data_IF_157994994698
#
_entry.id   IF_157994994698
#
_cell.length_a   1.000
_cell.length_b   1.000
_cell.length_c   1.000
_cell.angle_alpha   90.00
_cell.angle_beta   90.00
_cell.angle_gamma   90.00
#
_symmetry.space_group_name_H-M   'P 1'
#
loop_
_entity.id
_entity.type
_entity.pdbx_description
1 polymer ?
#
# COMPACT_ATOMS: atom_id res chain seq x y z
N UNK A 1 -71.24 22.37 -47.09
CA UNK A 1 -71.90 21.51 -45.76
C UNK A 1 -70.94 21.00 -45.16
N UNK A 2 -70.95 21.66 -43.93
CA UNK A 2 -70.18 21.34 -42.96
C UNK A 2 -70.91 20.04 -42.16
N UNK A 3 -70.24 19.05 -41.66
CA UNK A 3 -71.02 17.64 -41.12
C UNK A 3 -70.34 17.81 -39.71
N UNK A 4 -70.70 18.60 -38.54
CA UNK A 4 -69.99 18.75 -36.94
C UNK A 4 -70.20 17.26 -36.58
N UNK A 5 -69.03 17.09 -35.98
CA UNK A 5 -68.87 15.90 -34.97
C UNK A 5 -69.09 15.64 -34.15
N UNK A 6 -70.37 15.07 -33.49
CA UNK A 6 -70.15 14.90 -32.04
C UNK A 6 -70.41 13.80 -31.59
N UNK A 7 -68.43 14.49 -30.52
CA UNK A 7 -68.11 13.58 -29.51
C UNK A 7 -69.16 13.53 -28.73
N UNK A 8 -69.46 12.13 -28.02
CA UNK A 8 -70.37 12.02 -26.76
C UNK A 8 -69.54 12.07 -26.06
N UNK A 9 -69.49 12.75 -24.89
CA UNK A 9 -68.70 12.97 -23.77
C UNK A 9 -69.29 11.73 -23.13
N UNK A 10 -68.71 10.19 -23.17
CA UNK A 10 -68.67 9.08 -21.63
C UNK A 10 -68.03 9.63 -20.60
N UNK A 11 -68.39 10.38 -19.86
CA UNK A 11 -68.18 10.11 -18.25
C UNK A 11 -67.50 8.99 -17.59
N UNK A 12 -66.19 9.28 -17.26
CA UNK A 12 -65.72 7.79 -16.74
C UNK A 12 -66.33 8.19 -15.54
N UNK A 13 -66.97 6.81 -15.25
CA UNK A 13 -67.55 6.41 -14.31
C UNK A 13 -66.38 6.39 -13.02
N UNK A 14 -65.99 7.02 -11.89
CA UNK A 14 -65.11 7.09 -11.57
C UNK A 14 -65.05 5.58 -10.79
N UNK A 15 -64.00 5.40 -9.96
CA UNK A 15 -63.76 3.95 -8.97
C UNK A 15 -64.72 3.58 -8.31
N UNK A 16 -65.73 3.04 -7.52
CA UNK A 16 -66.41 3.48 -6.25
C UNK A 16 -66.31 2.30 -5.77
N UNK A 17 -65.82 2.39 -4.28
CA UNK A 17 -65.38 1.17 -3.51
C UNK A 17 -66.57 0.11 -3.20
N UNK A 18 -67.61 0.53 -3.20
CA UNK A 18 -68.90 -0.40 -3.42
C UNK A 18 -68.74 -1.35 -4.44
N UNK A 19 -68.20 -1.36 -5.57
CA UNK A 19 -68.09 -2.05 -6.39
C UNK A 19 -67.19 -3.32 -6.45
N UNK A 20 -66.16 -3.47 -5.26
CA UNK A 20 -65.55 -4.32 -4.67
C UNK A 20 -66.00 -5.33 -3.61
N UNK A 21 -67.23 -4.68 -2.81
CA UNK A 21 -68.36 -5.28 -2.42
C UNK A 21 -69.44 -5.66 -2.88
N UNK A 22 -69.72 -5.78 -4.05
CA UNK A 22 -70.52 -6.22 -4.70
C UNK A 22 -70.56 -7.52 -5.66
N UNK A 23 -71.62 -8.73 -5.10
CA UNK A 23 -70.62 -9.96 -5.99
C UNK A 23 -71.06 -9.58 -7.19
N UNK A 24 -71.96 -8.99 -7.77
CA UNK A 24 -72.78 -8.80 -9.05
C UNK A 24 -71.83 -8.14 -10.10
N UNK A 25 -70.70 -7.38 -9.60
CA UNK A 25 -69.84 -6.56 -10.36
C UNK A 25 -68.64 -6.86 -10.69
N UNK A 26 -67.99 -6.98 -12.05
CA UNK A 26 -66.76 -7.75 -12.87
C UNK A 26 -65.48 -7.70 -12.01
N UNK A 27 -65.51 -6.74 -11.27
CA UNK A 27 -64.33 -6.41 -9.89
C UNK A 27 -64.78 -7.55 -8.75
N UNK A 28 -65.56 -7.01 -8.38
CA UNK A 28 -66.59 -7.23 -6.92
C UNK A 28 -66.69 -8.76 -6.52
N UNK A 29 -66.73 -9.58 -7.66
CA UNK A 29 -66.91 -11.33 -7.93
C UNK A 29 -65.54 -11.84 -7.35
N UNK A 30 -64.11 -11.30 -7.37
CA UNK A 30 -63.38 -11.60 -6.97
C UNK A 30 -62.81 -10.87 -5.84
N UNK A 31 -63.20 -9.79 -5.41
CA UNK A 31 -62.74 -9.10 -4.28
C UNK A 31 -63.56 -9.29 -3.37
N UNK A 32 -65.55 -9.22 -3.17
CA UNK A 32 -65.94 -9.55 -2.23
C UNK A 32 -65.11 -10.81 -1.57
N UNK A 33 -64.86 -11.80 -1.53
CA UNK A 33 -64.15 -12.70 -0.70
C UNK A 33 -63.13 -11.97 0.45
N UNK A 34 -62.66 -10.89 0.40
CA UNK A 34 -61.95 -10.44 0.78
C UNK A 34 -62.16 -9.47 2.10
N UNK A 35 -63.72 -8.83 1.67
CA UNK A 35 -64.30 -8.09 2.65
C UNK A 35 -64.94 -8.94 3.42
N UNK A 36 -65.55 -10.32 3.35
CA UNK A 36 -66.00 -11.58 4.17
C UNK A 36 -65.56 -11.06 5.70
N UNK A 37 -66.59 -11.28 7.05
CA UNK A 37 -65.99 -11.38 7.85
C UNK A 37 -63.87 -12.85 8.21
N UNK A 38 -64.08 -13.25 7.63
CA UNK A 38 -62.71 -14.34 7.45
C UNK A 38 -61.55 -13.95 6.32
N UNK A 39 -62.12 -13.31 5.29
CA UNK A 39 -61.57 -11.85 4.49
C UNK A 39 -60.52 -11.36 5.03
N UNK A 40 -61.26 -10.63 6.25
CA UNK A 40 -60.90 -9.11 6.88
C UNK A 40 -59.76 -10.17 8.21
N UNK A 41 -60.18 -11.25 8.64
CA UNK A 41 -58.82 -11.77 9.56
C UNK A 41 -57.36 -11.95 8.89
N UNK A 42 -57.90 -12.62 7.63
CA UNK A 42 -56.65 -13.22 6.95
C UNK A 42 -56.16 -11.47 6.51
N UNK A 43 -56.51 -10.52 6.15
CA UNK A 43 -55.99 -9.19 5.63
C UNK A 43 -55.38 -8.80 6.75
N UNK A 44 -55.81 -8.55 7.73
CA UNK A 44 -55.35 -8.13 8.92
C UNK A 44 -54.39 -8.94 9.54
N UNK A 45 -54.39 -10.22 9.74
CA UNK A 45 -52.68 -11.62 9.85
C UNK A 45 -51.47 -10.56 9.39
N UNK A 46 -52.27 -10.71 7.46
CA UNK A 46 -51.14 -10.22 6.71
C UNK A 46 -50.50 -8.71 6.90
N UNK A 47 -51.34 -8.34 7.13
CA UNK A 47 -50.84 -6.45 7.57
C UNK A 47 -49.87 -6.51 8.48
N UNK A 48 -50.51 -7.19 9.99
CA UNK A 48 -50.29 -7.68 11.15
C UNK A 48 -48.54 -7.95 10.96
N UNK A 49 -48.34 -8.95 10.14
CA UNK A 49 -47.08 -9.46 9.68
C UNK A 49 -46.28 -8.63 8.59
N UNK A 50 -46.71 -7.99 8.16
CA UNK A 50 -45.86 -6.64 6.87
C UNK A 50 -45.26 -5.72 8.05
N UNK A 51 -46.32 -5.26 9.09
CA UNK A 51 -46.16 -4.33 9.97
C UNK A 51 -44.79 -4.84 11.23
N UNK A 52 -44.77 -6.14 11.42
CA UNK A 52 -43.99 -7.07 12.37
C UNK A 52 -42.45 -7.26 11.25
N UNK A 53 -42.43 -7.70 10.03
CA UNK A 53 -41.65 -7.25 9.68
C UNK A 53 -40.96 -5.95 9.31
N UNK A 54 -41.68 -4.41 9.01
CA UNK A 54 -40.67 -4.00 9.23
C UNK A 54 -40.16 -2.66 10.54
N UNK A 55 -41.31 -3.51 11.58
CA UNK A 55 -40.63 -2.93 12.92
C UNK A 55 -39.63 -3.94 13.49
N UNK A 56 -39.69 -5.05 13.41
CA UNK A 56 -39.08 -6.44 13.51
C UNK A 56 -37.98 -6.94 13.01
N UNK A 57 -38.11 -6.65 11.26
CA UNK A 57 -37.37 -7.53 10.75
C UNK A 57 -35.68 -7.22 10.96
N UNK A 58 -35.54 -8.31 11.20
CA UNK A 58 -33.51 -8.34 11.39
C UNK A 58 -33.19 -6.82 10.39
N UNK A 59 -33.16 -5.87 11.11
CA UNK A 59 -32.31 -4.47 10.40
C UNK A 59 -30.75 -5.04 10.02
N UNK A 60 -31.05 -4.66 8.50
CA UNK A 60 -30.11 -4.59 7.39
C UNK A 60 -28.88 -5.14 7.86
N UNK A 61 -28.02 -6.68 8.46
CA UNK A 61 -26.61 -6.80 9.48
C UNK A 61 -25.69 -6.10 9.24
N UNK A 62 -25.83 -5.05 10.02
CA UNK A 62 -24.74 -3.83 9.30
C UNK A 62 -23.05 -4.31 9.20
N UNK A 63 -22.59 -4.86 7.81
CA UNK A 63 -21.82 -5.06 7.88
C UNK A 63 -20.25 -4.48 8.83
N UNK A 64 -19.59 -5.41 9.51
CA UNK A 64 -18.87 -4.32 10.61
C UNK A 64 -17.68 -4.07 9.96
N UNK A 65 -17.31 -4.48 9.00
CA UNK A 65 -16.20 -3.68 7.91
C UNK A 65 -16.67 -4.19 6.52
N UNK A 66 -16.34 -3.15 5.74
CA UNK A 66 -16.80 -3.35 4.22
C UNK A 66 -15.60 -3.10 3.01
N UNK A 67 -14.90 -3.87 2.39
CA UNK A 67 -13.38 -3.25 1.60
C UNK A 67 -14.05 -3.47 0.46
N UNK A 68 -13.84 -2.43 -0.45
CA UNK A 68 -13.97 -2.46 -1.73
C UNK A 68 -12.54 -1.79 -2.76
N UNK A 69 -13.07 -1.83 -3.86
CA UNK A 69 -11.95 -1.52 -4.96
C UNK A 69 -12.12 0.25 -4.93
N UNK A 70 -10.98 1.06 -5.05
CA UNK A 70 -11.41 2.28 -5.56
C UNK A 70 -11.38 2.52 -6.54
N UNK A 71 -12.02 3.61 -7.22
CA UNK A 71 -12.90 3.89 -8.57
C UNK A 71 -12.49 5.06 -9.41
N UNK A 72 -13.16 5.79 -10.17
CA UNK A 72 -13.13 6.68 -10.79
C UNK A 72 -12.89 7.91 -9.84
N UNK A 73 -13.98 8.17 -8.74
CA UNK A 73 -14.02 9.14 -8.04
C UNK A 73 -12.60 9.64 -7.02
N UNK A 74 -12.14 8.53 -6.79
CA UNK A 74 -10.79 7.95 -6.11
C UNK A 74 -9.47 9.05 -7.07
N UNK A 75 -9.85 8.23 -8.37
CA UNK A 75 -8.78 8.61 -9.31
C UNK A 75 -8.59 10.21 -9.01
N UNK A 76 -10.14 10.77 -9.77
CA UNK A 76 -10.10 11.94 -9.97
C UNK A 76 -9.78 12.97 -8.67
N UNK A 77 -10.05 12.67 -7.46
CA UNK A 77 -9.58 13.76 -5.98
C UNK A 77 -8.42 13.03 -6.06
N UNK A 78 -7.09 11.95 -6.46
CA UNK A 78 -6.24 11.97 -5.96
C UNK A 78 -5.26 12.40 -7.60
N UNK A 79 -5.97 12.85 -8.93
CA UNK A 79 -5.34 13.67 -9.67
C UNK A 79 -5.42 14.93 -9.54
N UNK A 80 -6.22 15.78 -8.97
CA UNK A 80 -6.41 16.86 -8.63
C UNK A 80 -5.34 17.40 -8.17
N UNK A 81 -5.09 16.65 -6.95
CA UNK A 81 -4.21 16.94 -5.86
C UNK A 81 -2.75 16.74 -6.44
N UNK A 82 -2.55 15.65 -7.36
CA UNK A 82 -1.08 15.10 -7.63
C UNK A 82 -0.68 16.36 -8.61
N UNK A 83 -1.47 17.55 -9.46
CA UNK A 83 -1.59 18.17 -10.43
C UNK A 83 -0.85 19.51 -9.61
N UNK A 84 -1.52 20.16 -8.39
CA UNK A 84 -1.38 20.63 -7.88
C UNK A 84 0.32 20.36 -6.51
N UNK A 85 0.31 19.49 -6.27
CA UNK A 85 1.79 18.52 -6.19
C UNK A 85 3.05 18.84 -6.61
N UNK A 86 2.46 18.46 -8.28
CA UNK A 86 3.81 18.10 -9.23
C UNK A 86 3.82 20.43 -9.18
N UNK A 87 3.26 20.70 -9.22
CA UNK A 87 3.29 22.60 -9.68
C UNK A 87 4.04 23.38 -8.66
N UNK A 88 3.67 22.65 -7.47
CA UNK A 88 4.73 23.52 -6.56
C UNK A 88 4.95 22.61 -5.04
N UNK A 89 6.14 21.14 -5.52
CA UNK A 89 6.58 20.54 -5.29
C UNK A 89 6.97 21.00 -3.49
N UNK A 90 6.70 20.38 -2.36
CA UNK A 90 7.10 20.86 -0.80
C UNK A 90 7.97 18.92 -0.25
N UNK A 91 8.64 19.02 0.51
CA UNK A 91 8.92 17.86 1.32
C UNK A 91 8.00 17.11 2.05
N UNK A 92 6.31 17.68 2.28
CA UNK A 92 5.67 16.62 2.50
C UNK A 92 4.57 16.64 1.84
N UNK A 93 4.61 16.79 0.79
CA UNK A 93 3.87 17.48 -0.71
C UNK A 93 4.49 17.36 -2.09
N UNK A 94 4.56 15.91 -2.38
CA UNK A 94 5.24 15.85 -3.64
C UNK A 94 4.13 14.54 -4.11
N UNK A 95 3.92 14.26 -5.95
CA UNK A 95 3.71 13.67 -6.65
C UNK A 95 4.25 13.06 -7.58
N UNK A 96 3.97 11.94 -8.10
CA UNK A 96 4.51 11.44 -9.54
C UNK A 96 3.59 10.88 -10.24
N UNK A 97 3.85 10.52 -11.60
CA UNK A 97 2.78 10.03 -12.47
C UNK A 97 3.76 8.74 -13.42
N UNK A 98 2.74 8.25 -14.18
CA UNK A 98 3.12 7.33 -14.69
C UNK A 98 2.43 7.23 -16.04
N UNK A 99 2.76 7.67 -17.11
CA UNK A 99 2.61 8.40 -18.51
C UNK A 99 3.31 9.24 -18.36
N UNK A 100 2.68 10.04 -19.42
CA UNK A 100 3.15 11.77 -19.61
C UNK A 100 2.16 12.70 -19.11
N UNK A 101 3.15 13.67 -17.74
CA UNK A 101 2.24 14.92 -17.50
C UNK A 101 1.68 16.33 -18.65
N UNK A 102 1.02 16.09 -18.62
CA UNK A 102 0.36 17.34 -19.59
C UNK A 102 0.21 16.96 -20.97
N UNK A 103 -0.35 16.11 -21.10
CA UNK A 103 -0.68 15.47 -22.82
C UNK A 103 -2.09 16.62 -22.84
N UNK A 104 -2.52 17.37 -23.80
CA UNK A 104 -3.64 17.60 -24.76
C UNK A 104 -3.35 16.40 -25.85
N UNK A 105 -4.19 15.32 -25.60
CA UNK A 105 -4.87 14.41 -26.27
C UNK A 105 -4.61 12.60 -26.35
N UNK A 106 -4.89 12.07 -25.68
CA UNK A 106 -4.99 10.24 -26.36
C UNK A 106 -3.87 9.45 -24.94
N UNK A 107 -3.63 9.90 -24.04
CA UNK A 107 -2.39 9.12 -23.17
C UNK A 107 -3.41 8.69 -21.88
N UNK A 108 -3.43 7.82 -21.34
CA UNK A 108 -4.17 7.72 -19.70
C UNK A 108 -2.66 7.80 -19.18
N UNK A 109 -3.15 9.41 -17.98
CA UNK A 109 -2.09 8.86 -17.01
C UNK A 109 -2.71 8.85 -16.03
N UNK A 110 -1.32 7.85 -14.87
CA UNK A 110 -2.18 7.49 -13.68
C UNK A 110 -1.38 8.14 -13.30
N UNK A 111 -2.00 8.80 -11.97
CA UNK A 111 -1.38 9.99 -10.73
C UNK A 111 -1.18 9.18 -9.43
N UNK A 112 -0.18 9.64 -8.92
CA UNK A 112 0.59 9.26 -7.36
C UNK A 112 0.55 10.56 -6.70
N UNK A 113 -0.43 10.86 -6.18
CA UNK A 113 0.09 11.87 -4.63
C UNK A 113 0.63 11.31 -3.62
N UNK A 114 0.94 12.50 -3.12
CA UNK A 114 1.38 12.16 -1.44
C UNK A 114 2.36 10.60 -1.55
N UNK A 115 3.39 10.91 -2.35
CA UNK A 115 4.49 9.85 -2.51
C UNK A 115 5.62 9.90 -1.36
N UNK A 116 5.36 10.53 -0.23
CA UNK A 116 6.17 11.02 0.45
C UNK A 116 5.80 10.30 1.59
N UNK A 117 4.48 9.60 2.37
CA UNK A 117 4.35 8.57 2.89
C UNK A 117 4.18 7.15 2.53
N UNK A 118 4.55 7.37 1.26
CA UNK A 118 5.25 5.66 1.02
C UNK A 118 3.75 5.39 -0.27
N UNK A 119 3.97 4.38 -1.08
CA UNK A 119 3.41 3.45 -2.25
C UNK A 119 3.89 2.62 -2.33
N UNK A 120 2.62 1.55 -2.19
CA UNK A 120 2.84 0.03 -2.32
C UNK A 120 2.60 -0.84 -3.29
N UNK A 121 3.07 -1.49 -4.57
CA UNK A 121 2.73 -1.78 -5.58
C UNK A 121 2.89 -3.64 -5.37
N UNK A 122 1.61 -4.44 -5.62
CA UNK A 122 1.48 -5.74 -4.84
C UNK A 122 1.20 -6.54 -6.58
N UNK A 123 1.75 -7.57 -6.82
CA UNK A 123 1.75 -9.01 -7.34
C UNK A 123 2.68 -9.75 -7.64
N UNK A 124 2.29 -10.92 -8.58
CA UNK A 124 2.92 -11.93 -8.60
C UNK A 124 4.63 -11.67 -8.95
N UNK A 125 5.35 -12.56 -8.74
CA UNK A 125 6.64 -13.03 -9.73
C UNK A 125 5.92 -12.81 -11.21
N UNK A 126 6.67 -11.84 -12.35
CA UNK A 126 6.30 -11.89 -13.74
C UNK A 126 5.09 -11.03 -14.33
N UNK A 127 4.56 -10.41 -13.05
CA UNK A 127 3.50 -9.81 -13.60
C UNK A 127 3.72 -8.03 -13.64
N UNK A 128 4.87 -7.77 -13.69
CA UNK A 128 5.17 -6.60 -14.62
C UNK A 128 5.07 -5.22 -13.52
N UNK A 129 5.42 -5.37 -12.18
CA UNK A 129 5.19 -4.54 -11.24
C UNK A 129 6.58 -3.47 -11.63
N UNK A 130 7.42 -3.94 -11.81
CA UNK A 130 9.07 -3.23 -12.17
C UNK A 130 8.37 -2.18 -13.63
N UNK A 131 7.94 -3.16 -14.16
CA UNK A 131 8.10 -2.34 -16.04
C UNK A 131 7.18 -1.32 -15.86
N UNK A 132 6.32 -1.78 -15.53
CA UNK A 132 4.49 -1.27 -15.41
C UNK A 132 4.03 -0.24 -14.88
N UNK A 133 4.71 -0.18 -13.07
CA UNK A 133 4.58 0.72 -12.31
C UNK A 133 6.12 1.57 -11.56
N UNK A 134 7.04 0.78 -11.11
CA UNK A 134 8.14 1.41 -10.28
C UNK A 134 9.59 2.39 -11.61
N UNK A 135 9.54 1.94 -12.65
CA UNK A 135 10.58 2.36 -13.44
C UNK A 135 9.58 3.61 -13.88
N UNK A 136 8.12 3.62 -14.58
CA UNK A 136 8.03 5.06 -14.20
C UNK A 136 7.72 5.84 -13.78
N UNK A 137 7.35 5.29 -12.39
CA UNK A 137 7.35 6.30 -11.20
C UNK A 137 8.90 6.66 -11.05
N UNK A 138 10.22 5.90 -11.24
CA UNK A 138 11.31 6.49 -10.76
C UNK A 138 11.79 7.77 -12.50
N UNK A 139 11.42 7.09 -13.62
CA UNK A 139 11.24 7.97 -14.32
C UNK A 139 10.60 9.10 -14.23
N UNK A 140 9.37 9.41 -13.55
CA UNK A 140 8.66 10.62 -13.14
C UNK A 140 9.30 11.60 -12.20
N UNK A 141 10.05 10.44 -11.49
CA UNK A 141 11.18 11.08 -10.43
C UNK A 141 12.20 12.04 -10.79
N UNK A 142 12.74 11.25 -11.64
CA UNK A 142 13.99 11.87 -12.36
C UNK A 142 13.40 13.46 -13.25
N UNK A 143 12.49 13.57 -14.08
CA UNK A 143 11.65 14.00 -14.70
C UNK A 143 11.48 15.32 -13.76
N UNK A 144 10.98 15.07 -12.69
CA UNK A 144 10.71 15.81 -11.57
C UNK A 144 12.01 16.62 -10.74
N UNK A 145 13.27 16.62 -11.16
CA UNK A 145 14.70 16.54 -10.32
C UNK A 145 14.50 16.28 -9.25
N UNK A 146 13.67 15.72 -8.58
CA UNK A 146 13.77 14.30 -7.53
C UNK A 146 14.98 14.40 -6.93
N UNK A 147 16.10 14.01 -6.11
CA UNK A 147 17.33 13.02 -5.79
C UNK A 147 16.47 11.49 -5.51
N UNK A 148 17.42 10.46 -6.10
CA UNK A 148 16.82 9.52 -6.20
C UNK A 148 17.46 8.13 -5.48
N UNK A 149 17.10 6.91 -4.66
CA UNK A 149 17.94 6.45 -3.95
C UNK A 149 17.05 5.06 -4.43
N UNK A 150 17.62 4.43 -5.62
CA UNK A 150 17.33 3.10 -6.24
C UNK A 150 18.05 1.79 -5.39
N UNK A 151 17.21 0.96 -4.97
CA UNK A 151 17.52 -0.13 -4.64
C UNK A 151 17.51 -1.13 -5.89
N UNK A 152 18.50 -1.91 -6.05
CA UNK A 152 18.02 -2.71 -6.93
C UNK A 152 18.57 -4.27 -7.02
N UNK A 153 18.13 -5.12 -6.53
CA UNK A 153 18.14 -6.28 -5.84
C UNK A 153 18.63 -7.41 -7.43
N UNK A 154 18.18 -7.27 -8.30
CA UNK A 154 18.77 -8.15 -9.21
C UNK A 154 19.69 -7.37 -10.27
N UNK A 155 20.86 -6.87 -9.98
CA UNK A 155 21.79 -6.13 -10.26
C UNK A 155 22.04 -6.82 -11.40
N UNK A 156 22.71 -6.15 -12.72
CA UNK A 156 22.11 -4.82 -13.29
C UNK A 156 20.55 -4.47 -14.13
N UNK A 157 19.50 -4.81 -13.51
CA UNK A 157 17.90 -4.73 -13.81
C UNK A 157 17.85 -3.59 -13.63
N UNK A 158 17.37 -3.03 -12.68
CA UNK A 158 16.68 -1.68 -12.52
C UNK A 158 18.13 -0.25 -12.42
N UNK A 159 18.89 -0.76 -12.15
CA UNK A 159 20.02 0.26 -12.17
C UNK A 159 20.86 1.23 -13.23
N UNK A 160 20.18 -0.12 -14.70
CA UNK A 160 20.45 0.77 -15.90
C UNK A 160 19.35 2.62 -15.64
N UNK A 161 19.07 2.34 -15.13
CA UNK A 161 17.97 3.87 -14.96
C UNK A 161 19.00 4.87 -14.60
N UNK A 162 19.91 4.71 -14.22
CA UNK A 162 20.99 5.80 -14.09
C UNK A 162 21.78 6.04 -15.81
N UNK A 163 21.59 5.60 -16.38
CA UNK A 163 21.72 6.06 -17.58
C UNK A 163 20.68 7.17 -18.00
N UNK A 164 19.62 6.95 -17.78
CA UNK A 164 18.37 8.45 -18.09
C UNK A 164 18.48 9.37 -17.21
N UNK A 165 18.66 9.22 -15.83
CA UNK A 165 19.55 9.80 -14.79
C UNK A 165 20.86 10.67 -15.12
N UNK A 166 21.73 10.27 -15.88
CA UNK A 166 23.03 11.03 -16.19
C UNK A 166 22.25 11.51 -17.66
N UNK A 167 21.70 11.25 -18.43
CA UNK A 167 20.63 12.10 -19.41
C UNK A 167 20.79 13.70 -19.02
N UNK A 168 19.65 13.53 -18.14
CA UNK A 168 18.86 14.44 -17.46
C UNK A 168 19.73 15.62 -16.31
N UNK A 169 20.71 15.17 -16.31
CA UNK A 169 22.11 15.77 -16.12
C UNK A 169 22.24 15.85 -14.24
N UNK A 170 21.77 14.23 -13.92
CA UNK A 170 22.56 13.92 -12.70
C UNK A 170 23.66 13.47 -12.38
N UNK A 171 24.22 13.95 -10.33
CA UNK A 171 25.25 13.62 -10.85
C UNK A 171 24.99 11.95 -9.73
N UNK A 172 25.75 10.53 -10.64
CA UNK A 172 25.05 9.37 -10.31
C UNK A 172 25.94 9.15 -10.15
N UNK A 173 26.09 7.96 -9.10
CA UNK A 173 26.53 7.19 -7.97
C UNK A 173 26.30 5.47 -8.11
N UNK A 174 26.84 4.56 -8.04
CA UNK A 174 26.68 3.36 -8.25
C UNK A 174 27.23 2.63 -6.56
N UNK A 175 26.73 2.02 -5.60
CA UNK A 175 27.25 1.03 -4.72
C UNK A 175 26.98 -0.48 -4.91
N UNK A 176 27.72 -0.75 -5.55
CA UNK A 176 27.64 -2.40 -6.08
C UNK A 176 28.99 -3.04 -5.65
N UNK A 177 29.41 -3.57 -4.33
CA UNK A 177 30.77 -3.81 -3.99
C UNK A 177 31.29 -5.09 -4.85
N UNK A 178 32.23 -5.44 -5.41
CA UNK A 178 32.46 -6.29 -6.62
C UNK A 178 32.84 -6.09 -8.02
N UNK A 179 31.72 -5.07 -7.90
CA UNK A 179 31.98 -4.33 -9.71
C UNK A 179 32.83 -3.14 -10.12
N UNK A 180 33.32 -2.77 -10.74
CA UNK A 180 34.17 -2.00 -11.48
C UNK A 180 33.74 -0.44 -11.27
N UNK A 181 32.46 -0.23 -11.50
CA UNK A 181 31.82 1.50 -11.53
C UNK A 181 31.41 1.38 -9.88
N UNK A 182 31.18 0.55 -8.72
CA UNK A 182 31.01 0.79 -7.59
C UNK A 182 31.83 1.96 -7.01
N UNK A 183 31.47 2.81 -6.22
CA UNK A 183 32.05 3.07 -5.26
C UNK A 183 32.06 2.96 -4.10
N UNK A 184 33.06 3.22 -3.28
CA UNK A 184 33.37 2.71 -1.49
C UNK A 184 32.58 3.65 -0.60
N UNK A 185 31.16 2.80 0.17
CA UNK A 185 30.90 3.23 1.25
C UNK A 185 31.10 2.46 1.97
N UNK A 186 31.71 3.40 3.42
CA UNK A 186 32.37 2.61 4.48
C UNK A 186 31.21 3.51 5.54
N UNK A 187 30.14 2.61 6.50
CA UNK A 187 29.16 2.61 7.26
C UNK A 187 30.02 3.59 8.42
N UNK A 188 31.12 3.16 9.11
CA UNK A 188 31.65 3.43 10.20
C UNK A 188 32.14 5.36 10.02
N UNK A 189 32.05 5.46 8.34
CA UNK A 189 32.89 7.46 7.85
C UNK A 189 31.09 8.09 8.23
N UNK A 190 29.98 6.99 8.57
CA UNK A 190 28.92 7.82 9.07
C UNK A 190 28.82 8.12 10.67
N UNK A 191 29.33 7.77 11.67
CA UNK A 191 29.07 7.11 12.90
C UNK A 191 29.98 8.15 13.39
N UNK A 192 29.09 9.41 14.39
CA UNK A 192 29.22 10.55 14.73
C UNK A 192 29.34 10.48 16.02
N UNK A 193 28.68 10.07 17.23
CA UNK A 193 29.20 9.70 18.48
C UNK A 193 28.63 8.17 18.96
N UNK A 194 28.57 7.78 19.75
CA UNK A 194 28.40 7.15 20.62
C UNK A 194 27.03 6.93 20.78
N UNK A 195 26.09 7.56 20.56
CA UNK A 195 24.35 7.60 19.94
C UNK A 195 24.40 7.09 19.05
N UNK A 196 24.53 6.97 17.96
CA UNK A 196 24.50 6.14 16.61
C UNK A 196 24.54 4.89 17.07
N UNK A 197 24.81 3.75 18.22
CA UNK A 197 25.52 2.96 18.72
C UNK A 197 23.63 1.95 19.17
N UNK A 198 23.30 1.68 17.99
CA UNK A 198 22.10 0.70 18.27
C UNK A 198 20.88 1.02 19.12
N UNK A 199 19.73 1.70 18.86
CA UNK A 199 18.70 1.44 20.07
C UNK A 199 18.20 0.12 20.08
N UNK A 200 18.69 -0.54 21.27
CA UNK A 200 18.20 -1.95 21.30
C UNK A 200 16.41 -1.72 21.60
N UNK A 201 15.69 -1.82 20.82
CA UNK A 201 13.77 -1.92 21.47
C UNK A 201 14.24 -3.34 21.98
N UNK A 202 13.71 -2.72 23.39
CA UNK A 202 13.61 -3.70 24.64
C UNK A 202 11.82 -3.83 24.83
N UNK A 203 10.99 -4.44 23.80
CA UNK A 203 9.84 -4.40 24.22
C UNK A 203 9.24 -5.42 25.85
N UNK A 204 8.96 -4.64 26.51
CA UNK A 204 8.44 -5.11 27.51
C UNK A 204 6.98 -5.76 27.72
N UNK A 205 6.88 -7.07 27.44
CA UNK A 205 5.46 -7.88 27.78
C UNK A 205 5.06 -8.12 28.78
N UNK A 206 4.19 -7.51 29.44
CA UNK A 206 3.26 -7.87 30.83
C UNK A 206 2.20 -8.27 30.35
N UNK A 207 2.22 -9.74 30.49
CA UNK A 207 1.01 -10.90 31.07
C UNK A 207 0.95 -10.89 32.16
N UNK A 208 -0.19 -10.50 32.76
CA UNK A 208 -1.70 -11.06 33.71
C UNK A 208 -2.10 -11.57 33.41
N UNK A 209 -2.07 -12.96 33.93
CA UNK A 209 -2.77 -14.33 33.96
C UNK A 209 -3.13 -14.52 34.55
N UNK A 210 -4.92 -14.58 34.50
CA UNK A 210 -5.82 -15.46 34.96
C UNK A 210 -6.52 -14.85 36.90
N UNK A 211 -8.11 -14.62 36.20
CA UNK A 211 -9.05 -15.07 37.35
C UNK A 211 -10.05 -15.17 36.07
N UNK A 212 -10.73 -16.75 35.97
CA UNK A 212 -12.01 -16.88 35.58
C UNK A 212 -13.26 -15.80 35.59
N UNK A 213 -13.26 -15.92 33.96
CA UNK A 213 -14.67 -16.71 33.69
C UNK A 213 -15.41 -17.13 32.08
N UNK A 214 -15.33 -17.80 31.54
CA UNK A 214 -15.02 -18.09 30.41
C UNK A 214 -16.22 -17.99 29.85
N UNK A 215 -16.52 -16.72 28.81
CA UNK A 215 -18.13 -16.65 28.12
C UNK A 215 -17.59 -16.88 26.76
N UNK A 216 -17.72 -17.37 26.07
CA UNK A 216 -17.05 -17.66 24.74
C UNK A 216 -18.19 -17.03 23.76
N UNK A 217 -18.55 -15.64 23.66
CA UNK A 217 -18.91 -14.87 22.63
C UNK A 217 -17.70 -15.53 20.90
N UNK A 218 -18.51 -16.17 20.49
CA UNK A 218 -18.09 -16.46 18.82
C UNK A 218 -18.82 -15.35 18.20
N UNK A 219 -17.94 -14.55 17.91
CA UNK A 219 -17.81 -13.27 17.05
C UNK A 219 -17.52 -13.84 15.74
N UNK A 220 -18.60 -14.22 14.97
CA UNK A 220 -18.08 -14.82 13.36
C UNK A 220 -18.14 -13.30 12.40
N UNK A 221 -17.19 -12.77 12.58
CA UNK A 221 -16.87 -11.55 11.88
C UNK A 221 -16.71 -11.93 10.22
N UNK A 222 -17.83 -11.76 9.37
CA UNK A 222 -18.03 -12.43 8.14
C UNK A 222 -17.90 -10.98 7.26
N UNK A 223 -16.15 -10.99 7.56
CA UNK A 223 -15.25 -10.19 6.35
C UNK A 223 -15.86 -10.73 5.38
N UNK A 224 -15.47 -10.08 4.18
CA UNK A 224 -15.58 -10.32 2.52
C UNK A 224 -13.80 -9.94 2.21
N UNK A 225 -13.22 -10.77 1.79
CA UNK A 225 -11.68 -10.57 1.43
C UNK A 225 -11.94 -9.78 0.40
N UNK A 226 -11.17 -8.76 -0.06
CA UNK A 226 -11.40 -7.91 -1.30
C UNK A 226 -10.37 -9.03 -2.55
N UNK A 227 -9.22 -9.41 -1.86
CA UNK A 227 -8.08 -10.43 -2.80
C UNK A 227 -7.78 -11.83 -1.81
N UNK A 228 -7.65 -12.69 -2.30
CA UNK A 228 -7.32 -13.59 -1.28
C UNK A 228 -5.49 -13.78 -2.30
N UNK A 229 -5.04 -14.17 -0.98
CA UNK A 229 -3.24 -14.57 -1.19
C UNK A 229 -3.07 -15.34 -2.86
N UNK A 230 -3.72 -16.11 -3.00
CA UNK A 230 -3.35 -17.43 -4.01
C UNK A 230 -4.13 -16.48 -5.27
N UNK A 231 -4.93 -15.20 -5.31
CA UNK A 231 -5.14 -14.63 -6.45
C UNK A 231 -4.36 -13.49 -6.86
N UNK A 232 -3.12 -13.18 -5.88
CA UNK A 232 -2.06 -12.34 -6.29
C UNK A 232 -1.30 -13.04 -7.53
N UNK A 233 -0.81 -14.21 -7.24
CA UNK A 233 -0.09 -15.23 -8.17
C UNK A 233 -0.70 -15.56 -9.76
N UNK A 234 -2.54 -15.19 -9.70
CA UNK A 234 -3.05 -15.23 -11.33
C UNK A 234 -2.96 -13.94 -11.35
N UNK A 235 -2.17 -12.79 -11.05
CA UNK A 235 -2.43 -11.43 -11.89
C UNK A 235 -1.61 -11.85 -13.26
N UNK A 236 -2.13 -11.89 -14.31
CA UNK A 236 -1.28 -11.75 -15.45
C UNK A 236 -0.60 -10.27 -16.13
N UNK A 237 0.37 -10.15 -16.79
CA UNK A 237 1.38 -9.03 -16.91
C UNK A 237 0.56 -7.91 -17.27
N UNK A 238 1.19 -6.93 -16.43
CA UNK A 238 0.83 -5.38 -16.01
C UNK A 238 -0.29 -5.32 -15.16
N UNK A 239 -1.02 -6.30 -14.61
CA UNK A 239 -1.81 -5.75 -13.24
C UNK A 239 -1.33 -6.09 -11.95
N UNK A 240 -1.16 -5.76 -11.17
CA UNK A 240 -1.50 -5.07 -9.71
C UNK A 240 -2.20 -4.23 -9.21
N UNK A 241 -2.26 -4.67 -7.82
CA UNK A 241 -2.68 -4.13 -6.78
C UNK A 241 -1.97 -3.04 -6.43
N UNK A 242 -2.95 -1.61 -6.37
CA UNK A 242 -1.66 -0.05 -5.98
C UNK A 242 -2.47 0.23 -4.77
N UNK A 243 -1.55 0.73 -4.09
CA UNK A 243 -2.21 1.40 -2.77
C UNK A 243 -0.88 2.24 -2.20
N UNK A 244 -1.55 3.48 -2.28
CA UNK A 244 -1.55 4.87 -1.90
C UNK A 244 -2.27 5.94 -0.70
N UNK A 245 -1.86 6.12 0.05
CA UNK A 245 -2.78 7.00 1.19
C UNK A 245 -3.61 7.93 0.76
N UNK A 246 -3.59 8.45 -0.29
CA UNK A 246 -4.18 9.17 -0.79
C UNK A 246 -5.60 9.01 -1.70
N UNK A 247 -5.03 7.72 -2.16
CA UNK A 247 -6.86 7.15 -2.67
C UNK A 247 -7.49 6.62 -1.90
N UNK A 248 -8.55 7.72 -1.03
CA UNK A 248 -9.58 8.01 0.36
C UNK A 248 -10.92 7.88 -0.70
N UNK A 249 -11.79 8.15 0.55
CA UNK A 249 -12.80 7.96 0.81
C UNK A 249 -13.22 9.35 2.04
N UNK A 250 -14.35 9.48 2.73
CA UNK A 250 -14.41 10.11 3.75
C UNK A 250 -14.55 9.69 5.04
N UNK A 251 -14.44 8.06 5.13
CA UNK A 251 -14.26 7.57 6.46
C UNK A 251 -12.48 6.49 5.83
N UNK A 252 -11.96 6.46 5.17
CA UNK A 252 -10.79 5.65 4.85
C UNK A 252 -10.03 6.03 4.08
N UNK A 253 -8.67 6.24 4.33
CA UNK A 253 -7.68 5.93 3.38
C UNK A 253 -6.93 5.08 2.82
N UNK A 254 -5.90 5.06 1.98
CA UNK A 254 -5.57 4.02 0.94
C UNK A 254 -6.71 2.99 0.59
N UNK A 255 -7.58 3.08 0.21
CA UNK A 255 -8.02 2.56 -0.83
C UNK A 255 -7.84 1.78 -2.32
N UNK A 256 -7.45 0.63 -1.82
CA UNK A 256 -6.60 -0.35 -2.88
C UNK A 256 -7.24 -0.62 -4.15
N UNK A 257 -6.54 0.18 -5.30
CA UNK A 257 -6.37 -0.34 -6.77
C UNK A 257 -5.94 -1.55 -7.33
N UNK A 258 -7.01 -1.83 -8.10
CA UNK A 258 -6.65 -2.92 -9.05
C UNK A 258 -6.24 -2.66 -10.70
N UNK A 259 -5.42 -2.07 -10.81
CA UNK A 259 -5.17 -1.70 -12.20
C UNK A 259 -3.97 -2.05 -13.43
N UNK A 260 -4.50 -1.94 -14.39
CA UNK A 260 -3.80 -2.46 -15.19
C UNK A 260 -2.79 -1.49 -16.07
N UNK A 261 -1.79 -1.23 -16.12
CA UNK A 261 -0.87 -0.26 -16.17
C UNK A 261 -0.79 -0.21 -17.71
N UNK A 262 -0.89 0.29 -18.68
CA UNK A 262 -0.59 0.60 -19.97
C UNK A 262 0.78 1.73 -20.34
N UNK A 263 1.64 0.95 -21.17
CA UNK A 263 3.13 1.70 -21.39
C UNK A 263 3.00 2.39 -22.40
N UNK A 264 3.38 3.82 -22.24
CA UNK A 264 3.60 4.40 -23.95
C UNK A 264 4.78 4.33 -24.06
N UNK A 265 4.85 4.71 -25.24
CA UNK A 265 6.05 4.81 -26.24
C UNK A 265 7.11 5.09 -25.58
N UNK A 266 7.10 6.44 -25.32
CA UNK A 266 7.85 7.21 -24.93
C UNK A 266 8.66 6.23 -23.77
N UNK A 267 7.69 5.89 -22.34
CA UNK A 267 8.05 4.84 -21.36
C UNK A 267 9.02 3.52 -22.62
N UNK A 268 8.48 3.30 -23.42
CA UNK A 268 9.90 2.34 -24.06
C UNK A 268 10.67 2.64 -24.40
N UNK A 269 10.74 3.74 -25.56
CA UNK A 269 11.86 4.52 -25.95
C UNK A 269 12.98 4.72 -24.91
N UNK A 270 12.33 5.54 -23.26
CA UNK A 270 13.69 5.30 -22.12
C UNK A 270 14.02 3.83 -21.67
N UNK A 271 13.28 3.37 -21.17
CA UNK A 271 14.00 1.79 -21.36
C UNK A 271 15.06 1.30 -22.35
N UNK A 272 14.60 1.49 -23.69
CA UNK A 272 15.92 1.03 -24.95
C UNK A 272 16.73 1.94 -25.12
N UNK A 273 16.55 3.01 -24.52
CA UNK A 273 17.87 4.34 -24.34
C UNK A 273 18.88 3.64 -23.22
N UNK A 274 18.47 3.48 -21.98
CA UNK A 274 18.94 2.49 -20.71
C UNK A 274 19.63 1.34 -21.46
N UNK A 275 19.16 0.71 -21.51
CA UNK A 275 20.06 -0.78 -22.20
C UNK A 275 20.45 -0.66 -23.14
N UNK A 276 20.93 0.17 -24.30
CA UNK A 276 21.86 1.11 -25.31
C UNK A 276 23.07 1.75 -24.43
N UNK A 277 22.53 2.83 -23.88
CA UNK A 277 23.71 3.05 -23.06
C UNK A 277 24.20 2.64 -21.77
N UNK A 278 23.81 2.28 -21.25
CA UNK A 278 24.39 1.29 -19.80
C UNK A 278 25.88 0.90 -19.48
N UNK A 279 26.27 -0.25 -21.00
CA UNK A 279 28.29 -0.48 -21.01
C UNK A 279 28.56 0.93 -21.13
N UNK A 280 28.25 2.60 -22.00
CA UNK A 280 29.48 3.46 -21.70
C UNK A 280 29.13 3.94 -20.12
N UNK A 281 28.11 4.38 -19.56
CA UNK A 281 27.79 4.58 -17.88
C UNK A 281 28.53 3.76 -17.19
N UNK A 282 28.71 2.43 -17.12
CA UNK A 282 29.15 2.13 -16.23
C UNK A 282 30.98 1.50 -17.08
N UNK A 283 31.64 2.22 -18.12
CA UNK A 283 32.70 2.60 -18.32
C UNK A 283 32.97 4.01 -17.67
N UNK A 284 32.20 4.73 -17.95
CA UNK A 284 32.49 5.93 -17.29
C UNK A 284 32.91 5.72 -15.73
N UNK A 285 32.15 5.31 -15.37
CA UNK A 285 32.07 5.34 -13.52
C UNK A 285 32.97 4.55 -13.19
N UNK A 286 33.25 3.52 -13.40
CA UNK A 286 34.13 2.74 -13.47
C UNK A 286 35.61 3.27 -13.23
N UNK A 287 35.49 4.31 -14.06
CA UNK A 287 36.98 5.27 -13.96
C UNK A 287 37.29 6.35 -13.16
N UNK A 288 35.50 6.34 -12.45
CA UNK A 288 35.87 7.50 -11.14
C UNK A 288 35.89 6.63 -9.81
N UNK A 289 35.46 4.94 -9.86
CA UNK A 289 35.19 4.34 -9.29
C UNK A 289 37.01 4.39 -7.81
N UNK A 290 36.88 4.84 -6.51
CA UNK A 290 38.23 4.94 -5.87
C UNK A 290 37.84 2.95 -5.03
N UNK A 291 37.32 2.04 -5.80
CA UNK A 291 37.45 0.75 -5.22
C UNK A 291 38.69 0.45 -5.79
N UNK A 292 39.46 -0.22 -4.27
CA UNK A 292 40.39 -1.37 -5.09
C UNK A 292 39.95 -2.33 -4.10
N UNK A 293 40.69 -3.16 -5.65
CA UNK A 293 40.53 -5.01 -4.98
C UNK A 293 41.58 -5.06 -4.28
N UNK A 294 41.10 -6.25 -2.96
CA UNK A 294 41.95 -6.46 -2.35
C UNK A 294 43.21 -7.46 -2.87
N UNK A 295 44.66 -7.62 -2.82
CA UNK A 295 45.20 -8.21 -3.01
C UNK A 295 45.34 -10.20 -2.30
N UNK A 296 45.80 -11.36 -2.40
CA UNK A 296 46.24 -11.80 -1.35
C UNK A 296 46.64 -11.15 -0.14
N UNK A 297 47.44 -10.76 -0.30
CA UNK A 297 48.35 -10.37 0.79
C UNK A 297 47.72 -9.38 1.57
N UNK A 298 46.73 -8.74 1.54
CA UNK A 298 45.29 -7.04 1.86
C UNK A 298 44.48 -8.69 2.46
N UNK A 299 43.96 -9.84 1.70
CA UNK A 299 43.35 -11.07 2.80
C UNK A 299 44.10 -11.36 3.74
N UNK A 300 45.27 -11.83 3.57
CA UNK A 300 45.79 -12.57 4.46
C UNK A 300 46.00 -11.50 5.89
N UNK A 301 46.48 -10.67 6.03
CA UNK A 301 46.83 -9.38 6.63
C UNK A 301 45.25 -9.30 7.36
N UNK A 302 44.23 -9.20 6.63
CA UNK A 302 42.82 -9.13 7.55
C UNK A 302 42.80 -10.43 8.02
N UNK A 303 42.33 -11.81 7.60
CA UNK A 303 42.82 -12.99 8.59
C UNK A 303 43.30 -12.91 9.83
N UNK A 304 44.37 -12.21 9.86
CA UNK A 304 45.29 -12.12 10.87
C UNK A 304 44.63 -11.33 11.90
N UNK A 305 44.49 -10.22 11.33
CA UNK A 305 43.71 -9.48 12.15
C UNK A 305 42.40 -9.84 13.11
N UNK A 306 41.75 -10.15 12.13
CA UNK A 306 40.61 -11.20 12.95
C UNK A 306 40.96 -11.90 13.91
N UNK A 307 41.94 -12.93 13.61
CA UNK A 307 42.41 -14.37 14.58
C UNK A 307 43.02 -13.25 15.67
N UNK A 308 43.48 -12.47 15.54
CA UNK A 308 44.24 -11.61 16.91
C UNK A 308 43.23 -10.95 17.56
N UNK A 309 41.98 -10.22 17.29
CA UNK A 309 40.79 -9.35 18.24
C UNK A 309 39.50 -10.45 18.15
N UNK A 310 39.65 -11.53 17.91
CA UNK A 310 38.35 -12.44 17.80
C UNK A 310 39.24 -13.84 17.88
N UNK A 311 40.02 -14.22 18.92
CA UNK A 311 40.31 -15.76 18.95
C UNK A 311 39.39 -16.89 19.04
N UNK A 312 39.53 -17.47 18.28
CA UNK A 312 38.50 -18.65 18.16
C UNK A 312 38.93 -19.33 19.56
N UNK A 313 38.44 -19.82 20.77
CA UNK A 313 38.25 -20.39 22.15
C UNK A 313 38.76 -21.60 21.84
N UNK A 314 39.50 -22.75 22.17
CA UNK A 314 40.60 -23.61 21.47
C UNK A 314 39.57 -24.94 22.25
N UNK A 315 38.72 -24.22 23.42
CA UNK A 315 37.77 -25.51 23.87
C UNK A 315 36.66 -24.50 24.38
N UNK A 316 35.27 -24.62 23.49
CA UNK A 316 34.32 -24.44 23.56
C UNK A 316 33.33 -24.40 24.96
N UNK A 317 33.99 -25.53 25.55
CA UNK A 317 33.55 -25.81 26.81
C UNK A 317 33.83 -24.90 28.02
N UNK A 318 34.79 -24.16 27.84
CA UNK A 318 35.74 -23.36 28.75
C UNK A 318 34.84 -21.96 29.09
N UNK A 319 34.17 -21.26 28.05
CA UNK A 319 33.08 -20.08 27.70
C UNK A 319 32.31 -20.20 28.80
N UNK A 320 31.64 -21.49 29.83
CA UNK A 320 30.35 -21.22 30.68
C UNK A 320 31.34 -21.25 31.95
N UNK A 321 32.09 -20.77 32.88
CA UNK A 321 31.71 -20.37 33.73
C UNK A 321 31.84 -18.69 34.14
N UNK A 322 31.19 -17.88 33.39
CA UNK A 322 30.71 -16.61 34.24
C UNK A 322 30.16 -17.43 35.36
N UNK A 323 30.30 -16.77 36.47
CA UNK A 323 29.76 -16.78 37.34
C UNK A 323 29.05 -15.37 37.28
N UNK A 324 27.59 -15.84 36.17
CA UNK A 324 26.86 -14.12 36.33
C UNK A 324 26.99 -13.62 37.82
N UNK A 325 26.95 -12.15 37.21
CA UNK A 325 26.85 -11.46 38.46
C UNK A 325 25.87 -11.34 39.34
N UNK A 326 25.80 -11.64 40.40
CA UNK A 326 24.96 -11.77 41.15
C UNK A 326 24.62 -10.45 41.90
N UNK A 327 23.49 -10.21 42.25
CA UNK A 327 22.91 -8.70 42.91
C UNK A 327 23.35 -7.82 43.61
N UNK A 328 24.41 -8.95 44.51
CA UNK A 328 25.61 -8.44 45.46
C UNK A 328 26.60 -7.59 44.77
N UNK A 329 27.13 -7.97 43.75
CA UNK A 329 27.96 -7.91 42.48
C UNK A 329 28.00 -6.02 41.92
N UNK A 330 26.40 -6.08 41.74
CA UNK A 330 25.94 -4.78 41.27
C UNK A 330 26.11 -3.57 42.39
N UNK A 331 25.70 -4.20 43.75
CA UNK A 331 25.59 -3.10 44.80
C UNK A 331 27.14 -2.46 45.10
N UNK A 332 28.02 -3.02 44.58
CA UNK A 332 29.11 -2.86 45.44
C UNK A 332 30.25 -1.71 44.11
N UNK A 333 29.52 -1.63 43.14
CA UNK A 333 29.87 -0.93 41.87
C UNK A 333 29.08 0.55 41.70
N UNK A 334 28.06 0.44 42.83
CA UNK A 334 27.28 1.76 42.05
C UNK A 334 27.58 2.81 43.72
N UNK A 335 28.46 2.52 44.93
CA UNK A 335 29.11 3.02 45.23
C UNK A 335 30.82 3.39 45.46
N UNK A 336 30.94 3.90 44.35
CA UNK A 336 32.24 3.78 44.55
C UNK A 336 32.35 5.68 42.99
N UNK A 337 31.18 6.40 43.41
CA UNK A 337 31.43 7.37 42.81
C UNK A 337 32.45 8.24 43.60
N UNK A 338 33.48 8.01 43.50
CA UNK A 338 35.01 9.20 44.20
C UNK A 338 35.59 9.40 43.03
N UNK A 339 34.79 10.89 42.51
CA UNK A 339 35.71 11.66 41.90
C UNK A 339 37.39 11.52 42.03
N UNK A 340 38.77 11.07 41.63
CA UNK A 340 39.72 12.00 41.86
C UNK A 340 39.59 12.67 41.53
N UNK A 341 39.89 13.93 42.30
CA UNK A 341 40.21 15.45 42.47
C UNK A 341 42.09 15.00 41.53
N UNK A 342 42.39 15.02 40.90
CA UNK A 342 44.06 15.58 40.04
C UNK A 342 44.06 14.66 39.14
N UNK A 343 44.11 15.38 38.01
CA UNK A 343 45.26 15.33 37.03
C UNK A 343 45.39 16.74 36.48
N UNK A 344 46.31 17.82 36.68
CA UNK A 344 46.88 19.36 35.82
C UNK A 344 47.52 18.61 34.97
N UNK A 345 47.38 19.47 33.68
CA UNK A 345 48.60 19.21 32.37
C UNK A 345 48.22 18.50 31.48
#
# INVERSE_FOLDING_TARGET
MSKSFKINNANPQGFRFEQLQNHNDAIGKYTHSLFTPNGLTVLSLLGAYILMRVFFGDGNKKKIATSYWGGAKETATAQKKAILQIANPQCESAALYIGKHQRKGGGTTFYIPDVQRGTAVIGAPGSGKTFSAINPMIYSAIDQEFPCIVYDFKYPSQAKVAAYAKYKGYDVHIFAPGFPESEVCNPLDFLRDSSDEEIKYKQKSRSTGSKNNSTSISDQEKTRKLFEPAQFLKLIAGKCVFINPTYANKKEGSVPLLKTIKISQTLKNIEKYNQLKWARIVSLLARRSTQKFPSEQDLALRVKQVELRFPIPQNPQAVSNNPGLTSKNVGSMVNQDQVPSDIGF
#
